data_IF_641120432690
#
_entry.id   IF_641120432690
#
_cell.length_a   1.000
_cell.length_b   1.000
_cell.length_c   1.000
_cell.angle_alpha   90.00
_cell.angle_beta   90.00
_cell.angle_gamma   90.00
#
_symmetry.space_group_name_H-M   'P 1'
#
loop_
_entity.id
_entity.type
_entity.pdbx_description
1 polymer ?
#
# COMPACT_ATOMS: atom_id res chain seq x y z
N UNK A 1 -43.73 -38.46 42.51
CA UNK A 1 -42.57 -37.74 43.57
C UNK A 1 -41.50 -38.04 42.19
N UNK A 2 -40.96 -36.92 41.40
CA UNK A 2 -39.98 -37.00 40.16
C UNK A 2 -39.02 -36.35 41.01
N UNK A 3 -37.53 -36.70 41.26
CA UNK A 3 -36.59 -35.78 42.11
C UNK A 3 -36.08 -35.32 40.98
N UNK A 4 -35.84 -34.00 40.82
CA UNK A 4 -35.15 -33.22 39.15
C UNK A 4 -33.51 -33.26 40.34
N UNK A 5 -32.83 -33.85 39.16
CA UNK A 5 -31.34 -33.72 39.47
C UNK A 5 -30.60 -32.47 38.82
N UNK A 6 -30.31 -31.82 39.69
CA UNK A 6 -29.93 -30.19 39.41
C UNK A 6 -28.14 -30.34 39.25
N UNK A 7 -28.05 -30.37 37.72
CA UNK A 7 -26.48 -30.23 37.44
C UNK A 7 -26.14 -29.28 37.47
N UNK A 8 -25.22 -28.71 38.36
CA UNK A 8 -24.27 -27.46 38.46
C UNK A 8 -23.51 -27.42 37.51
N UNK A 9 -24.05 -25.92 36.37
CA UNK A 9 -22.38 -25.52 35.30
C UNK A 9 -21.72 -24.95 35.91
N UNK A 10 -20.27 -25.31 36.61
CA UNK A 10 -19.00 -24.94 36.59
C UNK A 10 -18.89 -24.11 35.40
N UNK A 11 -19.41 -22.65 35.60
CA UNK A 11 -19.24 -21.37 34.72
C UNK A 11 -17.30 -21.30 35.13
N UNK A 12 -16.43 -21.71 34.55
CA UNK A 12 -14.77 -21.39 34.24
C UNK A 12 -14.96 -19.43 33.95
N UNK A 13 -14.64 -18.95 34.73
CA UNK A 13 -14.82 -17.18 34.70
C UNK A 13 -13.30 -17.20 34.60
N UNK A 14 -12.51 -17.41 33.04
CA UNK A 14 -11.49 -17.07 32.49
C UNK A 14 -10.93 -15.93 32.33
N UNK A 15 -10.33 -15.47 34.33
CA UNK A 15 -9.84 -13.90 34.10
C UNK A 15 -8.86 -13.42 32.55
N UNK A 16 -9.27 -12.16 32.00
CA UNK A 16 -8.42 -11.80 30.42
C UNK A 16 -7.06 -11.30 31.35
N UNK A 17 -5.73 -12.06 30.86
CA UNK A 17 -4.40 -11.31 31.38
C UNK A 17 -4.11 -10.14 30.50
N UNK A 18 -3.75 -9.81 31.38
CA UNK A 18 -3.56 -8.29 30.98
C UNK A 18 -2.53 -8.10 29.20
N UNK A 19 -2.72 -7.33 28.66
CA UNK A 19 -2.27 -7.25 27.04
C UNK A 19 -0.60 -7.53 27.40
N UNK A 20 0.55 -7.55 27.23
CA UNK A 20 1.53 -7.95 26.77
C UNK A 20 2.26 -6.21 26.43
N UNK A 21 3.25 -5.84 27.43
CA UNK A 21 3.66 -4.49 26.43
C UNK A 21 3.60 -4.65 24.97
N UNK A 22 3.53 -3.52 24.26
CA UNK A 22 3.69 -3.97 23.06
C UNK A 22 5.10 -3.67 22.74
N UNK A 23 6.14 -4.47 22.29
CA UNK A 23 7.61 -4.02 22.22
C UNK A 23 7.66 -2.67 21.53
N UNK A 24 8.55 -1.99 21.90
CA UNK A 24 9.24 -0.50 21.15
C UNK A 24 9.76 -0.64 20.20
N UNK A 25 9.24 0.12 18.97
CA UNK A 25 9.86 0.46 17.86
C UNK A 25 10.79 0.26 17.87
N UNK A 26 12.14 -0.27 17.41
CA UNK A 26 13.60 -0.01 17.48
C UNK A 26 13.25 1.00 16.88
N UNK A 27 14.47 1.97 17.00
CA UNK A 27 15.56 3.32 16.29
C UNK A 27 16.29 2.63 15.41
N UNK A 28 16.16 2.59 14.00
CA UNK A 28 17.73 2.89 13.35
C UNK A 28 18.52 4.04 12.97
N UNK A 29 19.70 3.94 13.53
CA UNK A 29 20.16 5.24 13.17
C UNK A 29 21.24 5.53 12.11
N UNK A 30 21.32 4.24 11.13
CA UNK A 30 21.88 4.18 9.98
C UNK A 30 20.52 4.94 8.63
N UNK A 31 19.55 5.16 8.65
CA UNK A 31 18.62 6.13 8.78
C UNK A 31 17.72 6.86 9.19
N UNK A 32 17.06 7.61 8.46
CA UNK A 32 16.49 9.24 8.66
C UNK A 32 15.63 8.95 10.33
N UNK A 33 16.47 9.52 11.34
CA UNK A 33 15.75 9.21 12.58
C UNK A 33 14.51 9.58 12.50
N UNK A 34 14.13 10.54 12.38
CA UNK A 34 12.59 11.52 12.23
C UNK A 34 11.30 10.45 11.39
N UNK A 35 11.90 9.91 10.27
CA UNK A 35 10.92 9.03 9.12
C UNK A 35 11.10 7.58 8.99
N UNK A 36 12.61 7.23 9.65
CA UNK A 36 12.97 5.66 9.65
C UNK A 36 13.26 5.39 8.33
N UNK A 37 13.16 5.94 7.03
CA UNK A 37 13.49 5.52 5.91
C UNK A 37 14.56 6.59 4.98
N UNK A 38 15.69 6.32 3.74
CA UNK A 38 16.67 6.26 3.37
C UNK A 38 15.80 6.70 2.19
N UNK A 39 15.09 6.38 1.48
CA UNK A 39 14.48 6.53 0.23
C UNK A 39 14.05 7.49 -0.54
N UNK A 40 14.46 8.87 0.24
CA UNK A 40 13.52 9.89 0.06
C UNK A 40 14.09 10.94 -0.72
N UNK A 41 15.63 11.35 0.25
CA UNK A 41 16.52 12.63 -0.54
C UNK A 41 18.07 11.91 0.34
N UNK A 42 18.91 12.30 0.10
CA UNK A 42 20.23 11.94 0.73
C UNK A 42 19.88 12.08 1.94
N UNK A 43 20.36 11.53 2.71
CA UNK A 43 20.68 11.55 4.15
C UNK A 43 21.91 12.39 4.59
N UNK A 44 21.72 13.20 5.86
CA UNK A 44 22.37 14.65 5.84
C UNK A 44 23.15 14.23 7.34
N UNK A 45 24.16 14.31 8.03
CA UNK A 45 24.58 13.95 9.16
C UNK A 45 24.73 15.15 9.83
N UNK A 46 23.79 15.56 10.88
CA UNK A 46 23.43 16.15 12.11
C UNK A 46 24.55 16.89 12.55
N UNK A 47 24.67 17.76 12.78
CA UNK A 47 25.61 18.87 13.29
C UNK A 47 25.22 18.76 14.93
N UNK A 48 26.02 19.15 16.06
CA UNK A 48 25.58 18.93 17.14
C UNK A 48 25.10 20.10 17.79
N UNK A 49 24.57 21.40 16.71
CA UNK A 49 23.93 22.39 17.35
C UNK A 49 22.56 22.01 16.84
N UNK A 50 22.65 21.77 15.90
CA UNK A 50 21.21 21.03 14.87
C UNK A 50 20.73 19.85 15.84
N UNK A 51 21.24 18.95 16.37
CA UNK A 51 20.90 17.51 17.14
C UNK A 51 20.29 18.28 18.41
N UNK A 52 20.59 19.46 19.20
CA UNK A 52 20.44 19.84 20.42
C UNK A 52 19.09 20.83 20.14
N UNK A 53 18.76 21.50 18.44
CA UNK A 53 18.15 22.09 18.07
C UNK A 53 16.67 21.00 18.36
N UNK A 54 16.88 20.10 17.48
CA UNK A 54 15.77 18.75 17.45
C UNK A 54 15.63 18.10 18.71
N UNK A 55 16.20 17.94 19.73
CA UNK A 55 15.98 17.57 20.80
C UNK A 55 14.87 18.79 21.50
N UNK A 56 15.33 19.79 21.84
CA UNK A 56 13.92 20.83 21.83
C UNK A 56 13.20 20.81 21.48
N UNK A 57 12.85 20.75 20.25
CA UNK A 57 12.06 20.53 19.26
C UNK A 57 10.76 19.15 19.66
N UNK A 58 11.97 17.80 20.08
CA UNK A 58 10.97 16.83 19.64
C UNK A 58 10.26 16.98 21.45
N UNK A 59 10.82 17.40 22.07
CA UNK A 59 10.29 17.66 23.78
C UNK A 59 9.22 18.02 24.03
N UNK A 60 8.84 19.24 22.79
CA UNK A 60 7.61 19.84 22.80
C UNK A 60 6.57 19.44 21.94
N UNK A 61 7.26 18.41 20.75
CA UNK A 61 6.04 17.77 20.37
C UNK A 61 5.60 16.38 20.83
N UNK A 62 6.46 15.71 21.71
CA UNK A 62 5.66 14.81 21.91
C UNK A 62 5.27 13.43 21.52
N UNK A 63 5.94 13.50 19.94
CA UNK A 63 5.22 12.40 19.08
C UNK A 63 5.59 11.47 19.15
N UNK A 64 5.27 10.42 18.15
CA UNK A 64 5.72 9.11 17.80
C UNK A 64 7.74 8.97 17.58
N UNK A 65 8.37 10.36 17.68
CA UNK A 65 9.44 9.90 17.28
C UNK A 65 10.07 10.50 18.35
N UNK A 66 9.52 11.58 19.47
CA UNK A 66 9.87 11.15 21.12
C UNK A 66 9.76 10.29 21.75
N UNK A 67 8.52 9.56 21.41
CA UNK A 67 8.36 8.24 22.18
C UNK A 67 9.37 7.03 21.93
N UNK A 68 9.61 7.43 20.58
CA UNK A 68 11.18 6.09 20.40
C UNK A 68 12.30 6.60 20.73
N UNK A 69 12.63 8.09 21.16
CA UNK A 69 13.90 8.73 21.74
C UNK A 69 14.13 8.83 23.00
N UNK A 70 12.80 9.56 23.62
CA UNK A 70 12.53 9.49 24.97
C UNK A 70 12.87 8.72 26.14
N UNK A 71 13.48 7.40 26.30
CA UNK A 71 13.97 6.45 26.75
C UNK A 71 15.38 6.90 26.73
N UNK A 72 16.43 7.43 25.84
CA UNK A 72 17.81 7.47 25.86
C UNK A 72 17.94 8.81 25.01
N UNK A 73 17.71 9.98 25.34
CA UNK A 73 18.40 11.21 24.92
C UNK A 73 19.70 11.34 24.35
N UNK A 74 20.60 10.50 25.39
CA UNK A 74 22.15 11.16 25.35
C UNK A 74 22.64 10.11 23.83
N UNK A 75 21.98 9.11 23.91
CA UNK A 75 22.32 8.04 22.67
C UNK A 75 22.41 9.17 21.55
N UNK A 76 21.72 9.97 21.27
CA UNK A 76 21.64 11.20 19.89
C UNK A 76 22.99 12.19 20.02
N UNK A 77 24.02 12.00 21.15
CA UNK A 77 24.83 12.95 21.14
C UNK A 77 25.96 11.97 20.61
N UNK A 78 25.89 10.64 21.28
CA UNK A 78 26.69 9.62 21.12
C UNK A 78 27.08 8.96 20.02
N UNK A 79 25.93 8.97 18.98
CA UNK A 79 25.76 8.59 17.67
C UNK A 79 25.48 9.26 16.58
N UNK A 80 26.03 9.22 15.22
CA UNK A 80 25.31 9.99 13.92
C UNK A 80 23.84 10.06 13.63
N UNK A 81 23.57 10.73 13.88
CA UNK A 81 22.05 11.12 13.57
C UNK A 81 22.41 11.41 12.44
N UNK A 82 21.52 10.98 11.24
CA UNK A 82 20.97 11.01 10.11
C UNK A 82 19.85 11.70 10.05
N UNK A 83 19.22 12.55 9.25
CA UNK A 83 18.26 12.89 8.39
C UNK A 83 18.02 13.63 7.15
N UNK A 84 16.66 13.82 6.84
CA UNK A 84 16.62 14.23 5.25
C UNK A 84 16.55 15.65 5.71
N UNK A 85 16.79 16.25 4.92
CA UNK A 85 17.00 18.11 5.27
C UNK A 85 15.80 18.66 5.29
N UNK A 86 14.61 18.10 4.67
CA UNK A 86 13.35 18.13 4.34
C UNK A 86 12.71 17.68 5.83
N UNK A 87 12.90 16.75 6.33
CA UNK A 87 12.21 15.94 7.23
C UNK A 87 12.65 16.89 8.48
N UNK A 88 14.21 17.34 8.58
CA UNK A 88 14.48 18.24 9.45
C UNK A 88 14.20 19.35 10.01
N UNK A 89 14.07 20.32 8.29
CA UNK A 89 13.23 21.43 8.54
C UNK A 89 11.81 21.69 8.77
N UNK A 90 11.50 20.56 8.17
CA UNK A 90 9.65 20.27 8.28
C UNK A 90 9.21 19.82 10.44
N UNK A 91 10.08 19.25 10.71
CA UNK A 91 9.77 18.92 12.26
C UNK A 91 10.28 20.05 13.16
N UNK A 92 11.61 20.88 13.07
CA UNK A 92 11.97 21.98 13.63
C UNK A 92 11.25 23.13 13.43
N UNK A 93 10.12 23.18 12.47
CA UNK A 93 9.47 24.38 12.15
C UNK A 93 8.58 24.64 13.20
N UNK A 94 8.94 26.24 13.88
CA UNK A 94 7.99 26.74 14.75
C UNK A 94 6.80 27.00 14.12
N UNK A 95 6.31 27.12 12.98
CA UNK A 95 4.99 27.17 12.68
C UNK A 95 4.09 25.63 12.92
N UNK A 96 4.88 24.76 12.32
CA UNK A 96 4.60 23.65 12.00
C UNK A 96 4.59 23.23 13.71
N UNK A 97 5.27 23.24 14.89
CA UNK A 97 5.28 23.08 16.12
C UNK A 97 3.92 23.46 16.85
N UNK A 98 3.41 24.95 16.43
CA UNK A 98 2.28 25.39 17.38
C UNK A 98 0.74 24.57 16.95
N UNK A 99 0.86 23.99 15.87
CA UNK A 99 -0.21 22.90 14.88
C UNK A 99 -0.29 21.87 15.82
N UNK A 100 1.34 21.47 16.07
CA UNK A 100 1.06 19.77 16.93
C UNK A 100 0.83 20.09 18.05
N UNK A 101 0.84 21.22 19.23
CA UNK A 101 0.96 21.30 20.45
C UNK A 101 -0.76 21.76 20.60
N UNK A 102 -1.21 22.31 20.03
CA UNK A 102 -2.77 22.99 19.95
C UNK A 102 -3.41 21.04 19.70
N UNK A 103 -3.11 20.08 19.64
CA UNK A 103 -3.38 18.81 19.15
C UNK A 103 -3.46 18.29 20.40
N UNK A 104 -2.59 18.28 21.01
CA UNK A 104 -2.50 17.68 22.65
C UNK A 104 -3.36 18.11 23.90
N UNK A 105 -3.15 20.05 23.61
CA UNK A 105 -4.27 20.22 24.92
C UNK A 105 -5.62 19.91 24.87
N UNK A 106 -6.26 19.65 23.54
CA UNK A 106 -7.51 19.12 23.43
C UNK A 106 -7.92 17.89 24.37
N UNK A 107 -6.67 16.88 25.03
CA UNK A 107 -7.33 15.62 25.79
C UNK A 107 -7.09 15.66 26.77
N UNK A 108 -6.80 16.89 27.83
CA UNK A 108 -6.47 16.68 28.70
C UNK A 108 -7.46 17.69 29.81
N UNK A 109 -8.54 18.23 29.24
CA UNK A 109 -9.35 18.98 30.15
C UNK A 109 -11.22 17.88 29.94
N UNK A 110 -11.12 16.94 30.20
CA UNK A 110 -12.33 15.96 31.13
C UNK A 110 -12.08 14.95 31.95
N UNK A 111 -11.04 15.72 32.79
CA UNK A 111 -11.36 14.54 34.39
C UNK A 111 -11.34 16.04 35.55
N UNK A 112 -12.29 15.97 35.76
CA UNK A 112 -13.21 16.34 36.93
C UNK A 112 -14.56 16.49 36.68
N UNK A 113 -15.15 15.93 37.70
CA UNK A 113 -17.19 15.74 38.40
C UNK A 113 -17.88 15.06 37.40
N UNK A 114 -18.17 14.05 37.59
CA UNK A 114 -19.14 13.47 39.04
C UNK A 114 -20.67 12.86 37.68
N UNK A 115 -20.64 11.58 37.63
CA UNK A 115 -22.35 11.04 38.15
C UNK A 115 -23.12 11.88 37.58
N UNK A 116 -24.10 11.53 36.56
CA UNK A 116 -25.48 10.75 36.27
C UNK A 116 -25.81 10.59 35.42
N UNK A 117 -26.27 8.78 35.08
CA UNK A 117 -27.79 8.66 34.23
C UNK A 117 -27.15 8.24 32.96
N UNK A 118 -27.58 6.61 32.97
CA UNK A 118 -27.23 5.93 31.54
C UNK A 118 -28.39 6.34 30.49
N UNK A 119 -27.77 6.14 29.49
CA UNK A 119 -27.95 5.70 27.80
C UNK A 119 -27.09 6.16 27.18
N UNK A 120 -27.49 4.67 26.31
CA UNK A 120 -26.18 3.26 25.52
C UNK A 120 -25.91 4.28 24.56
N UNK A 121 -24.51 4.27 24.35
CA UNK A 121 -23.85 4.44 23.12
C UNK A 121 -23.96 3.59 21.77
N UNK A 122 -24.04 4.09 20.43
CA UNK A 122 -22.68 3.04 19.75
C UNK A 122 -21.84 3.43 19.45
N UNK A 123 -20.78 2.36 20.17
CA UNK A 123 -19.05 2.06 20.01
C UNK A 123 -18.55 3.12 19.47
N UNK A 124 -17.71 4.03 19.94
CA UNK A 124 -16.69 4.82 19.04
C UNK A 124 -15.64 4.43 17.75
N UNK A 125 -15.76 3.98 16.85
CA UNK A 125 -14.91 4.01 15.41
C UNK A 125 -14.42 4.97 15.51
N UNK A 126 -13.15 4.85 16.40
CA UNK A 126 -11.61 5.80 15.95
C UNK A 126 -11.03 4.64 15.12
N UNK A 127 -10.95 5.01 13.66
CA UNK A 127 -9.60 4.93 12.86
C UNK A 127 -9.97 5.59 11.32
N UNK A 128 -9.70 6.88 11.08
CA UNK A 128 -9.86 7.25 9.94
C UNK A 128 -8.23 7.63 9.72
N UNK A 129 -7.12 6.95 9.53
CA UNK A 129 -5.54 7.94 8.98
C UNK A 129 -5.71 9.55 8.84
N UNK A 130 -5.03 10.05 9.15
CA UNK A 130 -4.44 11.27 8.72
C UNK A 130 -4.11 11.28 7.63
N UNK A 131 -5.26 10.94 6.53
CA UNK A 131 -4.87 11.59 4.73
C UNK A 131 -4.92 13.13 5.56
N UNK A 132 -4.19 13.84 4.60
CA UNK A 132 -4.63 15.37 4.45
C UNK A 132 -5.38 15.40 3.71
N UNK A 133 -6.20 16.50 3.90
CA UNK A 133 -7.52 16.48 3.46
C UNK A 133 -7.28 17.03 1.80
N UNK A 134 -8.23 16.85 1.02
CA UNK A 134 -7.89 16.89 -0.30
C UNK A 134 -8.49 17.92 -0.43
N UNK A 135 -7.24 18.95 -1.12
CA UNK A 135 -7.68 20.30 -1.35
C UNK A 135 -8.82 20.39 -2.65
N UNK A 136 -9.95 20.43 -2.17
CA UNK A 136 -11.34 20.78 -3.37
C UNK A 136 -11.04 21.99 -4.20
N UNK A 137 -10.60 22.88 -3.94
CA UNK A 137 -10.13 24.34 -4.45
C UNK A 137 -9.05 23.76 -6.00
N UNK A 138 -8.65 22.80 -6.17
CA UNK A 138 -7.82 21.88 -7.10
C UNK A 138 -7.96 20.78 -7.51
N UNK A 139 -7.27 20.59 -9.03
CA UNK A 139 -8.01 19.48 -10.09
C UNK A 139 -7.74 17.90 -9.26
N UNK A 140 -8.68 17.49 -9.27
CA UNK A 140 -8.64 15.83 -8.89
C UNK A 140 -7.62 15.09 -8.98
N UNK A 141 -7.01 15.40 -10.37
CA UNK A 141 -6.07 14.76 -10.82
C UNK A 141 -4.90 14.72 -10.86
N UNK A 142 -4.27 16.37 -11.30
CA UNK A 142 -2.72 17.02 -11.50
C UNK A 142 -2.60 17.92 -10.17
N UNK A 143 -4.04 18.02 -9.02
CA UNK A 143 -3.10 18.79 -8.23
C UNK A 143 -3.17 20.39 -7.81
N UNK A 144 -3.55 20.80 -9.43
CA UNK A 144 -3.34 22.03 -9.65
C UNK A 144 -4.98 22.82 -9.89
N UNK A 145 -4.37 24.41 -9.88
CA UNK A 145 -6.03 25.21 -10.24
C UNK A 145 -5.94 24.95 -11.55
N UNK A 146 -4.89 25.41 -12.06
CA UNK A 146 -4.61 25.30 -13.65
C UNK A 146 -3.72 24.46 -14.55
N UNK A 147 -3.83 23.57 -15.46
CA UNK A 147 -3.02 22.81 -16.36
C UNK A 147 -3.02 23.34 -18.08
N UNK A 148 -1.86 23.28 -17.86
CA UNK A 148 -1.08 23.65 -19.11
C UNK A 148 -1.92 25.28 -19.69
N UNK A 149 -2.81 25.28 -21.23
CA UNK A 149 -3.72 26.21 -21.20
C UNK A 149 -5.08 26.56 -20.73
N UNK A 150 -5.26 25.33 -19.54
CA UNK A 150 -6.66 24.86 -19.32
C UNK A 150 -6.65 25.64 -18.28
N UNK A 151 -7.52 26.97 -18.32
CA UNK A 151 -7.38 27.44 -16.62
C UNK A 151 -9.19 27.00 -16.01
N UNK A 152 -9.99 26.26 -16.72
CA UNK A 152 -11.49 26.34 -16.24
C UNK A 152 -11.01 24.82 -15.37
N UNK A 153 -11.89 24.44 -14.53
CA UNK A 153 -12.27 23.42 -14.14
C UNK A 153 -13.73 23.01 -14.09
N UNK A 154 -13.95 21.55 -14.35
CA UNK A 154 -15.45 21.05 -14.51
C UNK A 154 -15.59 20.31 -13.11
N UNK A 155 -16.86 20.59 -12.51
CA UNK A 155 -17.01 19.93 -11.46
C UNK A 155 -17.51 18.45 -11.81
N UNK A 156 -17.24 17.75 -11.12
CA UNK A 156 -17.85 15.84 -10.91
C UNK A 156 -19.53 16.42 -10.55
N UNK A 157 -20.52 16.40 -11.11
CA UNK A 157 -21.79 16.92 -10.88
C UNK A 157 -22.95 15.75 -11.52
N UNK A 158 -22.19 14.48 -11.39
CA UNK A 158 -23.18 13.01 -12.06
C UNK A 158 -22.67 12.14 -11.38
N UNK A 159 -23.16 10.53 -10.96
CA UNK A 159 -23.18 9.91 -9.79
C UNK A 159 -22.44 8.90 -10.98
N UNK A 160 -22.90 8.93 -12.29
CA UNK A 160 -22.40 8.46 -13.57
C UNK A 160 -20.85 8.87 -13.60
N UNK A 161 -19.99 9.97 -13.69
CA UNK A 161 -18.70 10.65 -13.74
C UNK A 161 -18.53 10.04 -12.30
N UNK A 162 -18.44 9.98 -11.14
CA UNK A 162 -17.93 9.19 -10.11
C UNK A 162 -17.63 8.25 -10.22
N UNK A 163 -18.80 7.11 -10.80
CA UNK A 163 -18.73 6.06 -11.18
C UNK A 163 -17.68 5.35 -12.18
N UNK A 164 -17.44 6.17 -12.59
CA UNK A 164 -16.61 6.28 -13.97
C UNK A 164 -14.80 6.41 -13.32
N UNK A 165 -14.72 7.32 -12.63
CA UNK A 165 -13.41 8.00 -11.50
C UNK A 165 -13.11 6.60 -11.13
N UNK A 166 -13.95 6.30 -10.17
CA UNK A 166 -13.78 4.83 -9.13
C UNK A 166 -13.38 3.59 -9.86
N UNK A 167 -13.79 2.80 -10.77
CA UNK A 167 -13.79 1.90 -11.98
C UNK A 167 -12.50 2.66 -12.33
N UNK A 168 -11.74 3.37 -12.82
CA UNK A 168 -10.69 3.93 -13.87
C UNK A 168 -9.14 3.89 -12.34
N UNK A 169 -9.84 4.48 -11.15
CA UNK A 169 -8.52 4.04 -10.24
C UNK A 169 -8.25 2.85 -9.74
N UNK A 170 -9.93 1.63 -9.70
CA UNK A 170 -9.66 0.19 -9.58
C UNK A 170 -8.57 -0.09 -10.90
N UNK A 171 -9.36 -0.03 -11.54
CA UNK A 171 -8.07 -1.03 -12.91
C UNK A 171 -7.35 -0.25 -13.17
N UNK A 172 -6.33 0.96 -12.60
CA UNK A 172 -5.43 0.96 -12.26
C UNK A 172 -4.52 0.88 -11.50
N UNK A 173 -5.12 0.32 -9.94
CA UNK A 173 -4.58 0.53 -9.50
C UNK A 173 -3.87 1.28 -8.44
N UNK A 174 -4.21 2.75 -8.92
CA UNK A 174 -4.66 3.82 -8.12
C UNK A 174 -4.88 4.13 -6.74
N UNK A 175 -4.32 3.05 -5.75
CA UNK A 175 -4.13 3.61 -3.98
C UNK A 175 -4.13 5.07 -3.43
N UNK A 176 -3.41 5.96 -4.59
CA UNK A 176 -3.54 7.14 -3.72
C UNK A 176 -5.64 7.85 -4.30
N UNK A 177 -5.83 7.94 -5.64
CA UNK A 177 -7.46 8.04 -5.92
C UNK A 177 -8.09 7.33 -5.27
N UNK A 178 -7.98 5.78 -4.77
CA UNK A 178 -8.93 4.94 -3.78
C UNK A 178 -8.83 5.54 -2.38
N UNK A 179 -7.94 6.20 -1.84
CA UNK A 179 -7.92 6.46 -0.80
C UNK A 179 -8.56 8.04 -0.59
N UNK A 180 -8.57 8.93 -1.40
CA UNK A 180 -8.98 9.83 -1.77
C UNK A 180 -10.92 9.82 -1.52
N UNK A 181 -11.33 8.93 -2.86
CA UNK A 181 -12.61 8.20 -2.83
C UNK A 181 -12.99 7.90 -1.73
N UNK A 182 -12.62 6.77 -0.70
CA UNK A 182 -13.11 6.14 -0.07
C UNK A 182 -13.36 7.41 2.07
N UNK A 183 -12.12 8.47 1.16
CA UNK A 183 -12.09 10.07 2.16
C UNK A 183 -13.40 10.95 2.20
N UNK A 184 -13.89 10.54 1.14
CA UNK A 184 -15.25 11.09 0.58
C UNK A 184 -16.41 10.54 0.48
N UNK A 185 -16.91 8.94 0.87
CA UNK A 185 -17.54 8.06 1.20
C UNK A 185 -18.01 7.86 -0.28
N UNK A 186 -17.42 8.03 -1.56
CA UNK A 186 -17.29 8.12 -2.61
C UNK A 186 -18.07 8.90 -3.45
N UNK A 187 -18.42 9.89 -2.62
CA UNK A 187 -19.52 11.00 -2.83
C UNK A 187 -18.40 12.26 -3.84
N UNK A 188 -18.00 11.88 -4.77
CA UNK A 188 -16.98 13.19 -5.67
C UNK A 188 -18.36 14.57 -5.91
N UNK A 189 -19.56 14.57 -5.48
CA UNK A 189 -20.52 15.51 -5.85
C UNK A 189 -20.74 16.24 -4.62
N UNK A 190 -20.81 15.10 -3.61
CA UNK A 190 -21.03 16.01 -2.34
C UNK A 190 -19.61 16.87 -1.83
N UNK A 191 -18.64 16.10 -2.42
CA UNK A 191 -16.89 16.66 -2.06
C UNK A 191 -16.78 17.83 -3.03
N UNK A 192 -17.57 18.45 -4.11
CA UNK A 192 -17.54 19.35 -4.79
C UNK A 192 -16.06 19.22 -5.58
N UNK A 193 -15.39 18.02 -5.90
CA UNK A 193 -14.83 17.71 -6.58
C UNK A 193 -14.56 18.07 -7.92
N UNK A 194 -13.49 18.75 -8.28
CA UNK A 194 -13.04 19.27 -9.51
C UNK A 194 -11.71 18.90 -10.54
N UNK A 195 -11.76 19.00 -11.83
CA UNK A 195 -11.17 18.48 -12.30
C UNK A 195 -10.58 19.20 -13.98
N UNK A 196 -10.00 19.42 -14.45
CA UNK A 196 -9.17 19.74 -16.00
C UNK A 196 -9.82 18.57 -17.21
N UNK A 197 -10.60 18.76 -18.26
CA UNK A 197 -11.11 17.88 -18.84
C UNK A 197 -9.99 17.56 -19.78
N UNK A 198 -9.11 17.96 -20.01
CA UNK A 198 -7.69 17.21 -20.56
C UNK A 198 -7.34 16.12 -19.39
N UNK A 199 -7.30 16.44 -18.61
CA UNK A 199 -6.98 15.63 -17.42
C UNK A 199 -7.71 14.43 -16.73
N UNK A 200 -8.62 14.31 -16.77
CA UNK A 200 -10.01 13.67 -16.84
C UNK A 200 -9.72 12.18 -18.07
N UNK A 201 -9.84 13.09 -19.09
CA UNK A 201 -9.47 12.58 -20.41
C UNK A 201 -8.24 11.36 -20.75
N UNK A 202 -7.29 12.02 -19.78
CA UNK A 202 -5.63 11.39 -19.97
C UNK A 202 -6.08 10.32 -18.56
N UNK A 203 -6.45 10.66 -17.68
CA UNK A 203 -6.59 9.58 -16.67
C UNK A 203 -7.65 8.39 -17.02
N UNK A 204 -8.75 8.60 -18.17
CA UNK A 204 -9.39 7.66 -18.57
C UNK A 204 -9.03 6.64 -19.73
N UNK A 205 -8.12 7.04 -19.90
CA UNK A 205 -7.44 6.46 -21.61
C UNK A 205 -6.00 5.82 -20.91
N UNK A 206 -5.16 6.71 -19.82
CA UNK A 206 -4.04 5.60 -19.40
C UNK A 206 -4.04 4.59 -19.08
N UNK A 207 -5.14 3.41 -19.67
CA UNK A 207 -5.16 2.00 -19.26
C UNK A 207 -6.67 1.91 -19.58
N UNK A 208 -6.94 1.88 -20.77
CA UNK A 208 -7.51 0.67 -21.56
C UNK A 208 -6.52 -0.53 -21.31
N UNK A 209 -6.58 -1.19 -20.68
CA UNK A 209 -5.65 -2.72 -20.92
C UNK A 209 -6.20 -3.36 -21.84
N UNK A 210 -4.42 -3.41 -22.63
CA UNK A 210 -4.15 -3.56 -24.31
C UNK A 210 -5.37 -5.18 -23.92
N UNK A 211 -6.47 -5.62 -25.10
CA UNK A 211 -6.04 -7.25 -25.30
C UNK A 211 -5.20 -7.47 -25.42
N UNK A 212 -3.95 -6.96 -25.92
CA UNK A 212 -2.75 -8.14 -25.98
C UNK A 212 -2.03 -8.02 -24.34
N UNK A 213 -2.30 -6.87 -23.95
CA UNK A 213 -1.42 -7.15 -22.15
C UNK A 213 -2.64 -8.51 -21.81
N UNK A 214 -4.01 -8.61 -21.73
CA UNK A 214 -4.93 -9.07 -21.20
C UNK A 214 -4.61 -10.85 -21.92
N UNK A 215 -4.35 -10.91 -23.46
CA UNK A 215 -4.00 -12.49 -24.13
C UNK A 215 -2.52 -12.94 -23.34
N UNK A 216 -1.97 -11.63 -23.48
CA UNK A 216 -0.72 -11.90 -22.46
C UNK A 216 -0.33 -12.24 -21.44
N UNK A 217 -1.41 -12.06 -19.64
CA UNK A 217 -1.73 -13.28 -18.54
C UNK A 217 -1.91 -14.48 -19.08
N UNK A 218 -2.77 -14.56 -20.03
CA UNK A 218 -3.90 -15.72 -20.25
C UNK A 218 -1.95 -16.79 -20.80
N UNK A 219 -0.37 -16.33 -21.30
CA UNK A 219 0.55 -16.61 -21.37
C UNK A 219 1.22 -17.09 -20.93
N UNK A 220 1.14 -17.11 -19.49
CA UNK A 220 1.92 -17.80 -18.17
C UNK A 220 2.22 -19.45 -18.53
N UNK A 221 3.42 -19.59 -19.37
CA UNK A 221 3.69 -21.31 -19.39
C UNK A 221 4.55 -21.82 -18.78
N UNK A 222 4.28 -23.01 -18.38
CA UNK A 222 5.11 -23.95 -17.82
C UNK A 222 5.90 -23.93 -18.87
N UNK A 223 7.11 -24.27 -18.42
CA UNK A 223 8.49 -24.65 -19.22
C UNK A 223 8.67 -25.98 -20.26
N UNK A 224 7.47 -26.70 -20.13
CA UNK A 224 7.54 -27.97 -20.46
C UNK A 224 6.49 -28.02 -21.61
N UNK A 225 4.87 -27.03 -21.52
CA UNK A 225 4.36 -26.35 -22.57
C UNK A 225 4.88 -25.77 -23.35
N UNK A 226 6.13 -24.68 -22.89
CA UNK A 226 6.72 -24.12 -23.57
C UNK A 226 7.62 -24.65 -24.68
N UNK A 227 8.12 -25.79 -24.45
CA UNK A 227 9.09 -25.99 -24.70
C UNK A 227 8.41 -27.13 -25.91
N UNK A 228 7.34 -28.07 -25.72
CA UNK A 228 6.51 -28.29 -26.19
C UNK A 228 6.03 -27.61 -28.15
N UNK A 229 5.38 -26.35 -27.67
CA UNK A 229 4.77 -25.47 -28.54
C UNK A 229 6.61 -24.75 -29.28
N UNK A 230 7.54 -24.47 -28.49
CA UNK A 230 8.78 -24.62 -29.33
C UNK A 230 9.49 -25.73 -30.39
N UNK A 231 9.56 -26.66 -29.64
CA UNK A 231 9.60 -27.79 -30.85
C UNK A 231 9.20 -28.08 -31.80
N UNK A 232 7.60 -28.08 -32.01
CA UNK A 232 6.51 -28.00 -32.84
C UNK A 232 6.62 -27.30 -33.84
N UNK A 233 7.39 -25.83 -33.30
CA UNK A 233 7.62 -24.74 -34.37
C UNK A 233 8.67 -25.06 -35.20
N UNK A 234 9.85 -25.44 -34.47
CA UNK A 234 11.21 -26.10 -35.04
C UNK A 234 10.85 -27.18 -35.97
N UNK A 235 9.87 -27.97 -36.08
CA UNK A 235 9.48 -28.97 -37.17
C UNK A 235 8.83 -28.19 -37.81
N UNK A 236 8.21 -27.60 -38.00
CA UNK A 236 7.62 -26.72 -39.30
C UNK A 236 8.31 -25.81 -39.39
N UNK A 237 9.66 -25.69 -39.56
CA UNK A 237 10.58 -25.05 -39.84
C UNK A 237 11.99 -26.25 -40.57
N UNK A 238 11.35 -27.25 -40.54
CA UNK A 238 12.44 -28.58 -40.33
C UNK A 238 13.26 -28.45 -40.28
N UNK A 239 13.09 -28.29 -39.13
CA UNK A 239 14.52 -28.77 -38.18
C UNK A 239 13.90 -29.75 -36.83
N UNK A 240 14.33 -30.86 -36.48
CA UNK A 240 14.48 -31.65 -35.82
C UNK A 240 14.04 -30.91 -34.16
N UNK A 241 12.93 -30.84 -33.07
CA UNK A 241 12.44 -29.86 -32.44
C UNK A 241 12.55 -31.17 -30.98
N UNK A 242 12.29 -32.54 -31.48
CA UNK A 242 12.41 -33.54 -30.13
C UNK A 242 13.92 -33.21 -29.60
N UNK A 243 15.01 -33.42 -30.38
CA UNK A 243 16.43 -32.86 -29.64
C UNK A 243 16.51 -31.60 -28.55
N UNK A 244 15.63 -30.74 -28.82
CA UNK A 244 15.36 -29.08 -27.82
C UNK A 244 15.15 -29.22 -26.61
N UNK A 245 16.03 -28.66 -25.72
CA UNK A 245 16.27 -28.97 -24.26
C UNK A 245 15.68 -27.32 -23.70
N UNK A 246 14.99 -27.68 -22.52
CA UNK A 246 14.61 -26.70 -21.49
C UNK A 246 16.12 -25.84 -21.27
N UNK A 247 17.15 -25.97 -21.22
CA UNK A 247 18.42 -25.77 -20.49
C UNK A 247 19.10 -24.73 -21.78
N UNK A 248 18.64 -25.08 -23.43
CA UNK A 248 18.53 -24.71 -24.51
C UNK A 248 18.01 -23.53 -24.64
N UNK A 249 16.54 -23.79 -24.48
CA UNK A 249 15.26 -22.92 -24.64
C UNK A 249 15.78 -21.22 -23.76
N UNK A 250 15.47 -21.56 -22.35
CA UNK A 250 15.90 -20.40 -21.86
C UNK A 250 16.65 -19.16 -21.27
N UNK A 251 18.54 -19.84 -22.12
CA UNK A 251 19.48 -18.95 -22.49
C UNK A 251 18.72 -18.07 -23.69
N UNK A 252 17.98 -18.77 -24.71
CA UNK A 252 18.14 -18.10 -25.84
C UNK A 252 16.56 -16.69 -25.44
N UNK A 253 15.64 -17.42 -24.82
CA UNK A 253 14.89 -16.47 -23.99
C UNK A 253 15.45 -15.41 -23.65
N UNK A 254 16.36 -15.54 -22.65
CA UNK A 254 16.85 -14.26 -21.91
C UNK A 254 17.58 -13.67 -22.79
N UNK A 255 18.46 -13.89 -24.22
CA UNK A 255 18.46 -12.95 -25.00
C UNK A 255 17.91 -12.52 -25.94
N UNK A 256 17.10 -13.15 -26.02
CA UNK A 256 15.86 -12.66 -27.14
C UNK A 256 15.31 -11.32 -26.58
N UNK A 257 14.68 -11.46 -25.08
CA UNK A 257 13.51 -11.17 -24.30
C UNK A 257 13.72 -10.39 -23.27
N UNK A 258 15.40 -10.49 -22.89
CA UNK A 258 15.84 -9.38 -22.08
C UNK A 258 15.45 -9.74 -20.40
N UNK A 259 15.16 -8.70 -19.59
CA UNK A 259 14.55 -8.13 -18.04
C UNK A 259 13.05 -8.53 -18.21
N UNK A 260 12.56 -8.45 -19.75
CA UNK A 260 10.92 -8.69 -20.03
C UNK A 260 10.84 -10.08 -19.10
N UNK A 261 11.38 -11.00 -19.14
CA UNK A 261 10.98 -12.23 -18.82
C UNK A 261 11.62 -12.44 -17.22
N UNK A 262 11.15 -12.95 -16.57
CA UNK A 262 11.25 -13.99 -15.41
C UNK A 262 10.87 -15.23 -15.39
N UNK A 263 11.81 -16.31 -14.64
CA UNK A 263 11.78 -17.74 -14.48
C UNK A 263 11.88 -17.84 -13.13
N UNK A 264 10.89 -18.50 -12.65
CA UNK A 264 10.27 -18.74 -11.47
C UNK A 264 10.55 -20.25 -11.31
N UNK A 265 11.02 -20.70 -10.37
CA UNK A 265 10.95 -22.02 -9.32
C UNK A 265 10.10 -21.80 -8.59
N UNK A 266 8.69 -22.56 -8.71
CA UNK A 266 8.05 -22.54 -7.30
C UNK A 266 8.95 -23.81 -6.12
N UNK A 267 8.82 -23.14 -4.99
CA UNK A 267 9.21 -23.97 -3.87
C UNK A 267 8.87 -25.44 -3.36
N UNK A 268 8.00 -25.87 -4.11
CA UNK A 268 7.58 -27.88 -4.49
C UNK A 268 8.02 -27.62 -5.28
N UNK A 269 9.65 -28.72 -5.40
CA UNK A 269 10.05 -29.42 -6.50
C UNK A 269 9.22 -29.90 -7.95
N UNK A 270 7.90 -30.72 -7.25
CA UNK A 270 7.08 -31.41 -7.88
C UNK A 270 5.96 -30.27 -9.41
N UNK A 271 6.61 -29.35 -8.62
CA UNK A 271 5.53 -28.53 -9.63
C UNK A 271 6.76 -27.45 -10.91
N UNK A 272 6.12 -27.28 -11.89
CA UNK A 272 6.93 -27.05 -13.29
C UNK A 272 7.12 -25.38 -13.01
N UNK A 273 8.72 -25.46 -13.94
CA UNK A 273 9.03 -23.92 -13.73
C UNK A 273 8.31 -23.16 -14.61
N UNK A 274 7.89 -21.89 -13.85
CA UNK A 274 7.11 -21.23 -14.55
C UNK A 274 7.98 -19.58 -15.17
N UNK A 275 7.34 -19.13 -16.36
CA UNK A 275 7.65 -18.29 -17.54
C UNK A 275 7.07 -17.31 -17.54
N UNK A 276 7.41 -16.17 -17.30
CA UNK A 276 6.13 -14.97 -17.68
C UNK A 276 6.93 -13.84 -17.58
N UNK A 277 6.15 -12.41 -17.76
CA UNK A 277 6.85 -11.34 -17.99
C UNK A 277 6.86 -10.75 -16.98
N UNK A 278 7.54 -9.72 -16.64
CA UNK A 278 8.56 -8.51 -15.47
C UNK A 278 7.24 -8.16 -14.88
N UNK A 279 6.44 -7.73 -16.42
CA UNK A 279 4.95 -6.42 -15.79
C UNK A 279 4.01 -7.45 -15.05
N UNK A 280 4.21 -9.03 -14.82
CA UNK A 280 3.25 -9.15 -13.92
C UNK A 280 3.69 -9.81 -12.77
N UNK A 281 2.58 -9.99 -11.62
CA UNK A 281 2.86 -10.50 -10.28
C UNK A 281 2.54 -11.56 -10.48
N UNK A 282 3.56 -12.38 -9.91
CA UNK A 282 3.69 -13.93 -9.03
C UNK A 282 2.12 -14.30 -8.74
N UNK A 283 2.11 -13.49 -7.39
CA UNK A 283 0.41 -13.61 -7.32
C UNK A 283 -0.85 -14.14 -8.59
N UNK A 284 -0.62 -13.24 -9.42
CA UNK A 284 -1.68 -13.28 -10.36
C UNK A 284 -1.53 -14.52 -10.92
N UNK A 285 -0.37 -14.71 -11.55
CA UNK A 285 0.06 -16.01 -12.11
C UNK A 285 -0.64 -17.12 -11.31
N UNK A 286 -0.29 -17.25 -10.25
CA UNK A 286 -0.96 -18.38 -9.34
C UNK A 286 -2.46 -18.46 -9.33
N UNK A 287 -2.71 -17.30 -9.06
CA UNK A 287 -4.62 -17.38 -9.61
C UNK A 287 -4.88 -17.81 -10.56
N UNK A 288 -4.44 -17.00 -12.42
CA UNK A 288 -4.75 -17.57 -13.24
C UNK A 288 -4.87 -19.24 -13.23
N UNK A 289 -3.55 -19.67 -12.65
CA UNK A 289 -3.14 -21.33 -13.25
C UNK A 289 -3.70 -22.19 -11.84
N UNK A 290 -4.21 -21.28 -11.27
CA UNK A 290 -5.50 -21.86 -10.20
C UNK A 290 -6.88 -22.52 -10.89
N UNK A 291 -7.28 -20.95 -11.50
CA UNK A 291 -8.73 -20.75 -12.34
C UNK A 291 -8.03 -22.25 -13.71
N UNK A 292 -7.21 -22.35 -14.56
CA UNK A 292 -7.31 -23.09 -15.24
C UNK A 292 -7.30 -24.72 -15.11
N UNK A 293 -7.38 -25.02 -13.99
CA UNK A 293 -6.92 -26.11 -13.31
C UNK A 293 -8.68 -26.75 -12.73
N UNK A 294 -9.36 -25.79 -12.84
CA UNK A 294 -10.81 -25.89 -12.84
C UNK A 294 -11.32 -26.73 -13.92
N UNK A 295 -11.17 -25.96 -15.02
CA UNK A 295 -11.86 -26.02 -16.25
C UNK A 295 -11.42 -27.68 -17.52
N UNK A 296 -10.63 -28.38 -16.77
CA UNK A 296 -10.18 -29.44 -17.43
C UNK A 296 -11.53 -30.43 -16.77
N UNK A 297 -12.10 -30.72 -17.17
CA UNK A 297 -12.83 -31.99 -17.18
C UNK A 297 -12.54 -33.00 -17.45
N UNK A 298 -12.71 -33.98 -16.12
CA UNK A 298 -11.83 -35.44 -15.94
C UNK A 298 -12.59 -36.21 -17.04
N UNK A 299 -11.64 -36.21 -17.99
CA UNK A 299 -12.11 -37.53 -19.25
C UNK A 299 -11.40 -38.67 -18.92
N UNK A 300 -11.50 -39.28 -17.74
CA UNK A 300 -11.63 -40.99 -18.23
C UNK A 300 -12.67 -41.50 -17.10
N UNK A 301 -13.15 -41.93 -17.70
CA UNK A 301 -13.66 -43.13 -17.68
C UNK A 301 -14.19 -44.10 -19.14
#
# INVERSE_FOLDING_TARGET
MMDVENEGDDIGIQFPLPPLPKRRRSTCFTKCIICQSDSRENLRKGKQSSVKNFISKLQIRQDDVYRRLSANFDVLYENEVLWHASCYTTYTSEQNIKYASNHQSSTVQTEKNKYAEATSEPCAMIYRSKAVPHDWSKCLFCKNRTHKKEKVMQSVSTLAACNTIMQCAEAKGDQDMLRVLMGVGNDLVAAEAKYHKTCFASYEDERKESVYDQAFREMAYDMVSLLKKYAELLEERGVDGQKYTSQKLKPRMRSHFGETIVFHQPYQRSRPKLVYSSSISLQDIINASATHNKEQPSSQA
#
